data_IF_945628745428
#
_entry.id   IF_945628745428
#
_cell.length_a   1.000
_cell.length_b   1.000
_cell.length_c   1.000
_cell.angle_alpha   90.00
_cell.angle_beta   90.00
_cell.angle_gamma   90.00
#
_symmetry.space_group_name_H-M   'P 1'
#
loop_
_entity.id
_entity.type
_entity.pdbx_description
1 polymer ?
#
# COMPACT_ATOMS: atom_id res chain seq x y z
N UNK A 1 27.36 -25.67 -8.01
CA UNK A 1 26.90 -24.96 -9.36
C UNK A 1 26.37 -23.63 -7.98
N UNK A 2 27.38 -22.86 -8.83
CA UNK A 2 26.31 -21.51 -8.55
C UNK A 2 25.35 -20.61 -9.31
N UNK A 3 24.20 -20.93 -8.58
CA UNK A 3 22.73 -20.24 -9.11
C UNK A 3 22.90 -19.16 -8.95
N UNK A 4 23.13 -18.49 -10.21
CA UNK A 4 23.04 -17.34 -10.58
C UNK A 4 21.57 -16.46 -10.79
N UNK A 5 20.59 -16.62 -9.55
CA UNK A 5 19.37 -16.02 -10.03
C UNK A 5 19.37 -14.49 -9.91
N UNK A 6 18.95 -13.95 -11.18
CA UNK A 6 18.77 -12.72 -11.89
C UNK A 6 17.66 -12.16 -11.22
N UNK A 7 17.95 -11.04 -9.51
CA UNK A 7 16.76 -10.73 -9.08
C UNK A 7 17.00 -9.25 -8.61
N UNK A 8 17.23 -8.50 -9.81
CA UNK A 8 17.19 -6.78 -9.90
C UNK A 8 15.87 -6.59 -10.40
N UNK A 9 14.67 -7.59 -10.76
CA UNK A 9 13.81 -7.09 -11.48
C UNK A 9 12.66 -6.74 -10.48
N UNK A 10 12.08 -7.87 -9.47
CA UNK A 10 11.03 -7.89 -8.64
C UNK A 10 11.31 -6.68 -7.37
N UNK A 11 12.11 -6.66 -6.67
CA UNK A 11 12.70 -5.67 -6.31
C UNK A 11 12.73 -4.17 -6.82
N UNK A 12 13.11 -3.81 -8.04
CA UNK A 12 12.68 -2.66 -8.72
C UNK A 12 11.96 -2.27 -8.60
N UNK A 13 10.88 -3.21 -9.18
CA UNK A 13 9.25 -3.17 -9.74
C UNK A 13 8.60 -3.33 -8.26
N UNK A 14 8.81 -3.61 -7.07
CA UNK A 14 8.36 -2.97 -5.69
C UNK A 14 8.46 -1.60 -5.42
N UNK A 15 9.67 -1.47 -5.42
CA UNK A 15 10.14 -0.06 -4.85
C UNK A 15 9.65 1.23 -6.22
N UNK A 16 9.53 0.72 -7.17
CA UNK A 16 9.02 1.98 -8.07
C UNK A 16 7.34 2.21 -7.48
N UNK A 17 6.74 0.81 -7.44
CA UNK A 17 5.22 0.84 -7.55
C UNK A 17 4.92 1.37 -6.15
N UNK A 18 5.95 1.17 -5.25
CA UNK A 18 5.82 1.63 -3.59
C UNK A 18 6.08 3.12 -3.43
N UNK A 19 7.36 3.72 -4.59
CA UNK A 19 7.27 5.14 -4.84
C UNK A 19 6.24 5.91 -5.55
N UNK A 20 5.71 5.34 -6.54
CA UNK A 20 4.39 6.04 -7.41
C UNK A 20 3.23 5.54 -6.12
N UNK A 21 3.25 4.85 -5.17
CA UNK A 21 2.11 5.02 -4.10
C UNK A 21 1.89 5.95 -3.38
N UNK A 22 3.56 6.31 -2.79
CA UNK A 22 3.42 7.26 -2.06
C UNK A 22 3.28 8.80 -2.69
N UNK A 23 3.74 8.68 -3.82
CA UNK A 23 3.66 10.20 -4.52
C UNK A 23 2.04 10.26 -4.98
N UNK A 24 1.09 9.25 -4.87
CA UNK A 24 0.00 9.39 -4.98
C UNK A 24 -0.79 9.47 -3.66
N UNK A 25 -0.67 8.88 -2.75
CA UNK A 25 -0.69 9.51 -1.65
C UNK A 25 -0.82 10.72 -0.70
N UNK A 26 0.51 11.41 -1.47
CA UNK A 26 0.85 12.92 -0.95
C UNK A 26 -0.14 13.72 -1.83
N UNK A 27 -0.23 13.34 -3.03
CA UNK A 27 -1.27 14.06 -4.33
C UNK A 27 -2.92 13.60 -3.71
N UNK A 28 -3.25 12.64 -3.47
CA UNK A 28 -4.31 12.37 -2.60
C UNK A 28 -4.82 13.42 -1.30
N UNK A 29 -3.77 13.66 -0.62
CA UNK A 29 -3.59 14.47 0.89
C UNK A 29 -3.75 15.67 0.95
N UNK A 30 -3.01 16.24 -0.98
CA UNK A 30 -2.93 17.35 -0.76
C UNK A 30 -4.59 18.01 -1.49
N UNK A 31 -4.88 16.82 -2.26
CA UNK A 31 -6.41 17.24 -3.15
C UNK A 31 -7.60 17.39 -1.91
N UNK A 32 -7.71 16.92 -0.86
CA UNK A 32 -8.40 16.51 0.08
C UNK A 32 -8.37 17.99 1.63
N UNK A 33 -6.57 18.15 1.55
CA UNK A 33 -6.36 19.61 2.02
C UNK A 33 -7.70 20.53 1.38
N UNK A 34 -7.03 20.75 0.12
CA UNK A 34 -7.79 21.53 -1.15
C UNK A 34 -9.41 21.76 -0.61
N UNK A 35 -10.07 20.66 -0.87
CA UNK A 35 -11.28 20.34 -0.64
C UNK A 35 -11.77 21.00 1.00
N UNK A 36 -11.28 20.41 1.77
CA UNK A 36 -11.17 20.53 3.24
C UNK A 36 -11.29 22.72 3.06
N UNK A 37 -10.42 23.08 2.82
CA UNK A 37 -10.57 24.61 3.03
C UNK A 37 -11.86 24.91 2.32
N UNK A 38 -12.03 24.49 0.75
CA UNK A 38 -13.00 24.79 -0.12
C UNK A 38 -14.16 25.07 0.78
N UNK A 39 -14.62 23.79 1.64
CA UNK A 39 -15.49 23.50 2.09
C UNK A 39 -15.65 24.17 3.48
N UNK A 40 -14.81 24.61 4.04
CA UNK A 40 -14.92 25.57 5.09
C UNK A 40 -15.15 26.71 5.15
N UNK A 41 -14.45 27.11 3.83
CA UNK A 41 -15.07 28.33 3.47
C UNK A 41 -16.61 28.78 3.20
N UNK A 42 -17.28 27.63 2.60
CA UNK A 42 -18.40 27.67 2.55
C UNK A 42 -19.29 27.50 3.84
N UNK A 43 -18.85 27.31 5.08
CA UNK A 43 -19.30 26.91 5.77
C UNK A 43 -20.37 25.49 5.96
N UNK A 44 -19.89 24.74 5.39
CA UNK A 44 -19.88 23.33 4.94
C UNK A 44 -19.29 22.43 6.27
N UNK A 45 -19.57 22.55 7.47
CA UNK A 45 -18.94 21.78 8.45
C UNK A 45 -19.13 20.38 8.16
N UNK A 46 -19.98 19.40 8.07
CA UNK A 46 -19.79 17.73 7.46
C UNK A 46 -19.24 17.22 6.87
N UNK A 47 -18.86 18.57 5.61
CA UNK A 47 -18.03 18.43 4.64
C UNK A 47 -16.49 18.32 4.69
N UNK A 48 -16.55 19.36 5.35
CA UNK A 48 -15.23 19.72 5.90
C UNK A 48 -14.42 18.47 6.53
N UNK A 49 -15.39 18.38 8.19
CA UNK A 49 -15.08 17.43 8.70
C UNK A 49 -14.47 16.21 7.82
N UNK A 50 -15.46 15.99 7.23
CA UNK A 50 -14.90 14.37 6.00
C UNK A 50 -13.83 14.55 5.41
N UNK A 51 -13.58 15.54 4.87
CA UNK A 51 -12.26 15.88 3.73
C UNK A 51 -11.01 15.73 5.05
N UNK A 52 -10.78 16.74 6.38
CA UNK A 52 -10.02 16.87 7.18
C UNK A 52 -9.18 15.06 7.55
N UNK A 53 -10.39 14.37 7.99
CA UNK A 53 -10.26 13.17 8.01
C UNK A 53 -9.84 12.20 6.93
N UNK A 54 -10.17 12.70 6.14
CA UNK A 54 -9.38 11.53 4.33
C UNK A 54 -8.02 12.12 4.42
N UNK A 55 -7.73 13.67 4.87
CA UNK A 55 -6.35 14.37 4.66
C UNK A 55 -5.48 13.99 5.58
N UNK A 56 -5.86 13.92 6.52
CA UNK A 56 -5.14 13.02 7.78
C UNK A 56 -4.94 11.13 7.42
N UNK A 57 -5.92 10.84 6.80
CA UNK A 57 -5.80 9.25 6.36
C UNK A 57 -4.56 8.88 5.61
N UNK A 58 -4.73 10.07 4.42
CA UNK A 58 -3.78 9.62 3.06
C UNK A 58 -2.35 10.39 3.58
N UNK A 59 -2.39 11.24 4.49
CA UNK A 59 -0.96 11.86 4.98
C UNK A 59 -0.27 10.95 5.97
N UNK A 60 -1.19 10.50 6.87
CA UNK A 60 -0.27 9.46 7.88
C UNK A 60 0.17 7.85 6.90
N UNK A 61 -0.65 7.87 5.73
CA UNK A 61 -0.09 6.50 4.99
C UNK A 61 0.96 6.91 4.35
N UNK A 62 0.86 7.85 4.01
CA UNK A 62 2.18 8.34 2.82
C UNK A 62 3.54 8.78 3.69
N UNK A 63 3.40 8.84 4.97
CA UNK A 63 4.34 8.66 5.91
C UNK A 63 4.80 7.42 6.12
N UNK A 64 3.69 6.67 6.70
CA UNK A 64 3.92 5.31 6.96
C UNK A 64 4.68 4.07 5.67
N UNK A 65 4.36 4.26 4.29
CA UNK A 65 4.82 3.88 3.31
C UNK A 65 6.35 4.39 3.00
N UNK A 66 6.18 5.82 3.24
CA UNK A 66 7.65 6.27 3.01
C UNK A 66 8.75 5.89 4.12
N UNK A 67 8.84 5.56 4.74
CA UNK A 67 9.53 4.73 6.14
C UNK A 67 9.66 3.61 5.74
N UNK A 68 8.70 2.97 5.54
CA UNK A 68 8.74 1.53 5.06
C UNK A 68 9.93 1.52 4.07
N UNK A 69 9.72 2.39 2.46
CA UNK A 69 10.33 2.72 1.41
C UNK A 69 11.96 3.06 2.24
N UNK A 70 12.27 3.44 2.74
CA UNK A 70 13.46 4.09 3.44
C UNK A 70 14.54 2.45 4.17
N UNK A 71 13.42 1.94 4.47
CA UNK A 71 13.87 0.70 5.62
C UNK A 71 14.41 0.01 4.48
N UNK A 72 13.34 -0.17 3.48
CA UNK A 72 13.38 -1.86 2.11
C UNK A 72 14.56 -1.40 1.41
N UNK A 73 14.98 0.18 1.57
CA UNK A 73 16.32 0.38 0.59
C UNK A 73 17.61 0.16 1.18
N UNK A 74 17.50 0.26 2.51
CA UNK A 74 18.44 0.02 3.73
C UNK A 74 18.83 -1.77 4.01
N UNK A 75 17.77 -2.16 3.64
CA UNK A 75 17.80 -3.66 3.98
C UNK A 75 18.64 -4.46 3.09
N UNK A 76 19.10 -6.10 3.32
CA UNK A 76 19.84 -6.70 2.37
C UNK A 76 18.57 -7.90 1.85
N UNK A 77 18.39 -8.30 0.86
CA UNK A 77 17.65 -9.26 0.47
C UNK A 77 17.04 -10.04 1.16
N UNK A 78 18.05 -11.07 1.65
CA UNK A 78 18.14 -12.37 2.52
C UNK A 78 17.48 -11.79 3.69
N UNK A 79 17.45 -10.88 4.10
CA UNK A 79 16.58 -10.21 5.44
C UNK A 79 15.44 -9.79 5.15
N UNK A 80 14.86 -9.45 3.94
CA UNK A 80 13.67 -9.09 3.42
C UNK A 80 12.10 -9.84 4.03
N UNK A 81 12.52 -11.51 4.11
CA UNK A 81 11.07 -12.06 4.71
C UNK A 81 11.02 -12.01 6.58
N UNK A 82 11.85 -11.76 7.05
CA UNK A 82 12.31 -11.60 7.98
C UNK A 82 11.47 -10.14 8.77
N UNK A 83 12.01 -9.19 7.66
CA UNK A 83 11.23 -7.88 7.94
C UNK A 83 9.89 -7.61 7.25
N UNK A 84 9.21 -8.57 6.21
CA UNK A 84 7.98 -8.42 6.38
C UNK A 84 7.06 -9.51 7.36
N UNK A 85 8.21 -10.09 7.97
CA UNK A 85 7.16 -10.81 8.74
C UNK A 85 6.70 -10.12 10.17
N UNK A 86 7.95 -9.19 10.57
CA UNK A 86 8.01 -8.48 11.77
C UNK A 86 6.85 -7.06 11.30
N UNK A 87 7.41 -6.53 10.24
CA UNK A 87 6.94 -5.22 9.62
C UNK A 87 6.16 -5.42 8.86
N UNK A 88 4.69 -5.50 8.76
CA UNK A 88 4.07 -5.82 7.53
C UNK A 88 3.15 -4.00 7.96
N UNK A 89 3.37 -3.10 7.78
CA UNK A 89 1.86 -2.08 7.54
C UNK A 89 1.01 -3.28 6.99
N UNK A 90 -0.23 -2.73 7.14
CA UNK A 90 -1.86 -3.63 7.06
C UNK A 90 -1.61 -3.52 5.13
N UNK A 91 -0.60 -4.62 4.75
CA UNK A 91 -0.70 -4.47 3.13
C UNK A 91 -1.80 -5.15 2.23
N UNK A 92 -2.86 -4.75 2.13
CA UNK A 92 -4.11 -4.98 1.36
C UNK A 92 -5.08 -5.87 1.70
N UNK A 93 -5.26 -6.11 3.63
CA UNK A 93 -5.56 -5.88 4.27
C UNK A 93 -7.16 -5.37 4.55
N UNK A 94 -7.15 -3.99 4.39
CA UNK A 94 -7.35 -2.79 4.61
C UNK A 94 -7.85 -2.93 3.07
N UNK A 95 -7.59 -2.98 1.60
CA UNK A 95 -7.66 -2.97 0.23
C UNK A 95 -9.27 -3.40 0.05
N UNK A 96 -10.27 -3.80 0.28
CA UNK A 96 -11.64 -4.33 0.57
C UNK A 96 -12.59 -3.23 0.94
N UNK A 97 -11.86 -2.77 2.35
CA UNK A 97 -12.47 -1.28 3.03
C UNK A 97 -12.27 -0.26 2.62
N UNK A 98 -11.05 0.02 1.86
CA UNK A 98 -11.21 1.46 1.10
C UNK A 98 -12.16 1.73 -0.27
N UNK A 99 -12.12 0.37 -0.51
CA UNK A 99 -13.36 0.02 -1.87
C UNK A 99 -14.55 -0.23 -1.17
N UNK A 100 -15.27 -0.93 0.02
CA UNK A 100 -16.20 -0.55 0.17
C UNK A 100 -16.72 0.67 0.77
N UNK A 101 -15.61 1.80 1.10
CA UNK A 101 -15.60 3.09 1.49
C UNK A 101 -16.07 4.12 0.48
N UNK A 102 -15.30 3.99 -0.43
CA UNK A 102 -15.64 4.12 -1.79
C UNK A 102 -16.66 4.06 -1.92
N UNK A 103 -17.62 2.71 -2.06
CA UNK A 103 -18.58 3.01 -2.53
C UNK A 103 -20.25 3.62 -2.08
N UNK A 104 -19.74 3.63 -0.38
CA UNK A 104 -20.26 4.67 0.35
C UNK A 104 -20.45 6.19 0.39
N UNK A 105 -19.23 6.53 -0.51
CA UNK A 105 -18.42 7.96 -0.59
C UNK A 105 -19.21 8.07 -2.04
N UNK A 106 -19.35 7.33 -2.83
CA UNK A 106 -20.10 6.96 -4.49
C UNK A 106 -21.79 7.26 -4.42
N UNK A 107 -22.49 6.95 -3.57
CA UNK A 107 -23.84 6.56 -2.98
C UNK A 107 -23.83 8.07 -2.01
N UNK A 108 -23.01 8.66 -1.39
CA UNK A 108 -23.27 9.82 -0.41
C UNK A 108 -22.84 11.31 -1.78
N UNK A 109 -22.12 10.91 -2.62
CA UNK A 109 -21.72 12.11 -3.61
C UNK A 109 -23.09 11.71 -4.45
N UNK A 110 -24.27 10.84 -4.49
CA UNK A 110 -24.89 10.74 -5.86
C UNK A 110 -26.53 11.52 -5.04
N UNK A 111 -26.57 11.87 -3.89
CA UNK A 111 -27.67 12.14 -2.96
C UNK A 111 -26.80 14.55 -2.59
N UNK A 112 -25.74 14.31 -2.19
CA UNK A 112 -25.40 15.03 -1.98
C UNK A 112 -24.39 15.96 -2.71
N UNK A 113 -23.99 15.64 -3.62
CA UNK A 113 -22.71 15.84 -4.08
C UNK A 113 -21.34 16.60 -3.38
N UNK A 114 -20.29 16.53 -3.77
CA UNK A 114 -19.27 16.85 -3.82
C UNK A 114 -18.27 16.10 -2.76
N UNK A 115 -18.41 14.88 -2.85
CA UNK A 115 -17.18 13.49 -2.43
C UNK A 115 -17.40 12.80 -3.73
N UNK A 116 -17.15 12.69 -4.89
CA UNK A 116 -16.89 11.89 -6.12
C UNK A 116 -14.94 11.83 -5.94
N UNK A 117 -14.44 13.00 -6.09
CA UNK A 117 -12.77 13.40 -5.66
C UNK A 117 -12.57 12.38 -4.24
N UNK A 118 -13.26 11.94 -3.27
CA UNK A 118 -12.60 10.98 -1.85
C UNK A 118 -13.25 9.65 -2.56
N UNK A 119 -14.33 9.62 -2.93
CA UNK A 119 -14.43 8.17 -3.50
C UNK A 119 -13.44 7.70 -4.44
N UNK A 120 -13.36 8.78 -5.62
CA UNK A 120 -12.28 8.25 -6.70
C UNK A 120 -10.70 7.41 -5.92
N UNK A 121 -10.55 8.94 -5.46
CA UNK A 121 -9.25 8.29 -4.34
C UNK A 121 -9.21 7.28 -3.52
N UNK A 122 -10.01 6.51 -2.76
CA UNK A 122 -10.24 5.49 -1.81
C UNK A 122 -10.14 4.54 -2.95
N UNK A 123 -10.59 4.46 -3.79
CA UNK A 123 -10.74 3.43 -5.06
C UNK A 123 -9.54 3.28 -5.60
N UNK A 124 -9.16 4.09 -5.74
CA UNK A 124 -6.97 3.94 -6.16
C UNK A 124 -6.32 3.80 -5.36
N UNK A 125 -6.76 3.72 -3.98
CA UNK A 125 -5.71 3.32 -2.85
C UNK A 125 -6.29 2.03 -2.51
N UNK A 126 -7.95 1.43 -3.01
CA UNK A 126 -7.80 -0.06 -2.38
C UNK A 126 -7.04 -1.02 -3.40
N UNK A 127 -7.20 -0.25 -4.81
CA UNK A 127 -6.02 -1.17 -5.93
C UNK A 127 -4.88 -1.17 -5.80
N UNK A 128 -4.33 0.08 -4.76
CA UNK A 128 -2.97 0.07 -5.11
C UNK A 128 -2.71 -1.03 -3.56
N UNK A 129 -3.42 -0.79 -2.95
CA UNK A 129 -2.94 -1.81 -1.50
C UNK A 129 -2.93 -2.94 -1.77
N UNK A 130 -3.96 -3.34 -2.65
CA UNK A 130 -3.89 -5.07 -3.48
C UNK A 130 -2.63 -5.31 -3.66
N UNK A 131 -2.91 -4.62 -4.80
CA UNK A 131 -1.13 -4.50 -6.17
C UNK A 131 -0.24 -5.08 -4.67
N UNK A 132 0.23 -4.05 -4.00
CA UNK A 132 1.61 -3.97 -3.04
C UNK A 132 1.45 -5.31 -2.12
N UNK A 133 0.32 -5.34 -1.62
CA UNK A 133 0.34 -6.61 -0.60
C UNK A 133 0.31 -7.83 -2.06
N UNK A 134 0.11 -8.24 -3.09
CA UNK A 134 0.95 -9.18 -3.75
C UNK A 134 1.89 -9.03 -4.17
N UNK A 135 2.71 -8.12 -4.89
CA UNK A 135 4.15 -7.62 -4.73
C UNK A 135 4.65 -8.35 -3.68
N UNK A 136 4.64 -7.54 -2.20
CA UNK A 136 5.05 -8.06 -1.59
C UNK A 136 4.96 -9.60 -0.60
N UNK A 137 4.42 -10.42 -1.14
CA UNK A 137 3.91 -11.70 -0.59
C UNK A 137 4.88 -12.17 -1.94
N UNK A 138 5.01 -11.80 -2.93
CA UNK A 138 6.19 -12.22 -3.88
C UNK A 138 7.15 -12.14 -3.52
N UNK A 139 7.91 -10.42 -3.06
CA UNK A 139 9.08 -10.79 -2.80
C UNK A 139 9.75 -11.68 -1.66
N UNK A 140 8.35 -11.76 -0.32
CA UNK A 140 8.73 -12.34 0.61
C UNK A 140 9.19 -13.70 0.16
N UNK A 141 8.26 -14.42 -0.32
CA UNK A 141 8.50 -15.73 -0.89
C UNK A 141 10.09 -15.85 -1.94
N UNK A 142 9.93 -15.02 -2.63
CA UNK A 142 11.65 -15.11 -3.53
C UNK A 142 12.96 -14.99 -2.25
N UNK A 143 12.84 -13.99 -1.16
CA UNK A 143 13.92 -13.65 -0.44
C UNK A 143 14.00 -14.94 0.46
N UNK A 144 12.39 -15.53 1.08
CA UNK A 144 12.59 -17.13 1.91
C UNK A 144 13.30 -17.75 0.81
N UNK A 145 12.88 -18.09 -0.30
CA UNK A 145 13.70 -19.51 -1.27
C UNK A 145 15.42 -18.98 -1.32
N UNK A 146 15.55 -17.74 -1.35
CA UNK A 146 17.19 -17.71 -1.32
C UNK A 146 18.01 -17.45 -0.57
N UNK A 147 17.06 -17.23 0.65
CA UNK A 147 17.79 -17.82 2.04
C UNK A 147 18.05 -19.27 2.33
N UNK A 148 17.14 -20.17 2.07
CA UNK A 148 17.11 -21.36 2.31
C UNK A 148 18.04 -22.08 1.35
N UNK A 149 18.15 -21.64 -0.33
CA UNK A 149 18.96 -22.03 -0.80
C UNK A 149 20.83 -21.57 -0.68
N UNK A 150 20.58 -20.47 -0.25
CA UNK A 150 21.71 -20.25 0.83
C UNK A 150 22.53 -20.81 1.70
N UNK A 151 21.43 -21.20 2.61
CA UNK A 151 21.54 -21.80 4.11
C UNK A 151 21.84 -23.30 3.84
N UNK A 152 21.62 -24.17 2.80
CA UNK A 152 21.82 -25.50 2.00
C UNK A 152 20.51 -26.36 3.23
N UNK A 153 19.71 -25.34 3.57
CA UNK A 153 18.33 -25.90 4.29
C UNK A 153 17.22 -26.22 3.06
N UNK A 154 17.51 -26.79 2.25
CA UNK A 154 16.38 -26.67 0.70
C UNK A 154 15.67 -28.01 1.47
N UNK A 155 15.69 -28.83 1.86
CA UNK A 155 15.35 -30.04 2.62
C UNK A 155 13.87 -29.64 3.36
N UNK A 156 13.95 -28.56 3.80
CA UNK A 156 12.89 -27.97 4.47
C UNK A 156 11.91 -26.92 3.87
N UNK A 157 12.23 -26.98 2.17
CA UNK A 157 11.12 -26.03 1.84
C UNK A 157 9.99 -26.99 1.59
N UNK A 158 9.22 -27.11 2.15
CA UNK A 158 8.16 -27.64 2.28
C UNK A 158 7.14 -26.64 1.38
N UNK A 159 7.11 -26.57 -0.54
CA UNK A 159 5.95 -25.77 -0.61
C UNK A 159 4.32 -26.12 -0.36
N UNK A 160 3.98 -25.59 0.53
CA UNK A 160 2.42 -25.99 1.10
C UNK A 160 1.62 -25.33 -0.18
N UNK A 161 1.38 -26.34 -0.62
CA UNK A 161 0.40 -26.55 -1.68
C UNK A 161 -0.48 -25.83 -1.27
N UNK A 162 -1.21 -24.31 -2.17
CA UNK A 162 -2.19 -24.06 -1.98
C UNK A 162 -3.73 -24.41 -2.36
N UNK A 163 -3.69 -26.05 -2.61
CA UNK A 163 -5.08 -26.38 -3.10
C UNK A 163 -5.17 -28.20 -2.21
N UNK A 164 -4.37 -28.00 -1.26
CA UNK A 164 -4.65 -28.77 -0.57
C UNK A 164 -5.85 -28.18 1.01
#
# INVERSE_FOLDING_TARGET
MKVKVVFPRERRLFHITLRVYVMFLLVASSAMAVLLLFNALQYNLVSALIHLVAFALFLTSALMYKDLYMTLKRSRFTTLWTLFSRYSPPFGAYALLYILTAVLFYIADLVHGGYFVLALTLTFRGIFEHRIGRLMNDLRACSYLYFSVISGESDMLLIKDPFM
#
